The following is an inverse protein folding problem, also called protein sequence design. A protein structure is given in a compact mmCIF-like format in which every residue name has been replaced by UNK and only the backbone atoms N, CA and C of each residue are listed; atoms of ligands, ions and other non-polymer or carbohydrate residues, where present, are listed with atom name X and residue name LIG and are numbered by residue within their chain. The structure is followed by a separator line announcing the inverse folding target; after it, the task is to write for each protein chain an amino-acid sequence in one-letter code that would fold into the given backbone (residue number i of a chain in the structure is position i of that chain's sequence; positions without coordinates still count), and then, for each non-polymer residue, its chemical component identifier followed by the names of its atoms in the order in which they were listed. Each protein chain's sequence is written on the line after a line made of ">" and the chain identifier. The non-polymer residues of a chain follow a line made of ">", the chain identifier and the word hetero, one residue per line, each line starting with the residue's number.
data_IF_308990751051
#
_entry.id   IF_308990751051
#
_cell.length_a   1.000
_cell.length_b   1.000
_cell.length_c   1.000
_cell.angle_alpha   90.00
_cell.angle_beta   90.00
_cell.angle_gamma   90.00
#
_symmetry.space_group_name_H-M   'P 1'
#
loop_
_entity.id
_entity.type
_entity.pdbx_description
1 polymer ?
#
# COMPACT_ATOMS: atom_id res chain seq x y z
N UNK A 1 0.91 -21.97 -27.59
CA UNK A 1 1.08 -20.72 -26.30
C UNK A 1 -0.52 -20.42 -26.28
N UNK A 2 -1.50 -20.88 -24.72
CA UNK A 2 -2.04 -20.53 -24.75
C UNK A 2 -2.36 -18.92 -24.26
N UNK A 3 -3.78 -19.06 -24.26
CA UNK A 3 -4.14 -16.74 -24.02
C UNK A 3 -4.07 -16.83 -22.38
N UNK A 4 -3.08 -16.86 -21.84
CA UNK A 4 -2.78 -16.93 -20.81
C UNK A 4 -1.37 -16.47 -20.46
N UNK A 5 -0.32 -16.63 -21.82
CA UNK A 5 1.03 -15.94 -22.33
C UNK A 5 0.62 -14.98 -22.99
N UNK A 6 -0.28 -15.13 -23.99
CA UNK A 6 -0.97 -14.04 -24.54
C UNK A 6 -0.86 -12.69 -23.30
N UNK A 7 -2.18 -12.80 -22.57
CA UNK A 7 -2.33 -11.83 -21.40
C UNK A 7 -1.50 -11.03 -20.83
N UNK A 8 -0.49 -11.98 -20.48
CA UNK A 8 0.72 -11.90 -19.55
C UNK A 8 1.55 -11.04 -20.26
N UNK A 9 2.18 -11.02 -21.65
CA UNK A 9 2.70 -10.51 -22.42
C UNK A 9 1.97 -8.85 -22.69
N UNK A 10 0.47 -8.67 -22.81
CA UNK A 10 0.00 -7.86 -22.99
C UNK A 10 0.18 -7.15 -21.48
N UNK A 11 -0.37 -7.47 -20.72
CA UNK A 11 0.17 -7.04 -19.20
C UNK A 11 1.43 -6.39 -18.79
N UNK A 12 2.37 -7.45 -19.01
CA UNK A 12 3.89 -6.74 -18.98
C UNK A 12 4.03 -5.23 -20.03
N UNK A 13 3.84 -5.89 -21.09
CA UNK A 13 4.02 -4.43 -22.16
C UNK A 13 3.11 -2.75 -21.57
N UNK A 14 2.06 -3.10 -21.54
CA UNK A 14 1.11 -2.36 -21.26
C UNK A 14 0.97 -1.51 -19.80
N UNK A 15 1.26 -1.97 -18.87
CA UNK A 15 1.37 -1.32 -17.58
C UNK A 15 2.88 -1.61 -16.58
N UNK A 16 3.58 -3.01 -17.05
CA UNK A 16 4.99 -2.87 -16.14
C UNK A 16 5.93 -1.79 -17.14
N UNK A 17 5.79 -2.09 -18.26
CA UNK A 17 6.92 -1.41 -19.15
C UNK A 17 6.43 0.03 -19.46
N UNK A 18 5.24 0.46 -19.41
CA UNK A 18 4.79 1.86 -19.90
C UNK A 18 4.25 2.54 -18.05
N UNK A 19 5.18 2.12 -17.39
CA UNK A 19 5.11 2.69 -16.10
C UNK A 19 4.32 4.60 -16.27
N UNK A 20 3.63 4.65 -15.88
CA UNK A 20 2.84 6.30 -16.14
C UNK A 20 3.79 7.02 -14.96
N UNK A 21 3.48 8.41 -15.33
CA UNK A 21 3.89 9.56 -13.69
C UNK A 21 3.42 9.01 -12.51
N UNK A 22 1.96 8.84 -12.75
CA UNK A 22 1.16 8.67 -11.50
C UNK A 22 1.96 7.39 -10.81
N UNK A 23 1.93 6.05 -11.85
CA UNK A 23 2.43 4.66 -10.96
C UNK A 23 3.97 4.98 -10.23
N UNK A 24 4.56 5.55 -10.92
CA UNK A 24 6.27 6.11 -10.73
C UNK A 24 6.36 7.19 -9.56
N UNK A 25 5.39 8.14 -9.53
CA UNK A 25 5.17 8.81 -7.94
C UNK A 25 4.64 7.79 -6.89
N UNK A 26 3.72 7.06 -7.41
CA UNK A 26 3.05 6.10 -6.73
C UNK A 26 4.45 5.09 -5.93
N UNK A 27 4.95 4.68 -6.99
CA UNK A 27 6.48 4.14 -6.07
C UNK A 27 7.55 4.36 -5.58
N UNK A 28 7.60 5.58 -5.64
CA UNK A 28 8.50 6.49 -4.61
C UNK A 28 7.90 7.14 -3.52
N UNK A 29 6.55 7.44 -3.70
CA UNK A 29 5.82 7.56 -2.41
C UNK A 29 5.64 6.33 -1.53
N UNK A 30 5.66 5.16 -1.88
CA UNK A 30 5.59 4.31 -1.08
C UNK A 30 7.06 2.97 -0.44
N UNK A 31 7.99 4.04 -0.81
CA UNK A 31 9.22 4.22 0.31
C UNK A 31 10.10 5.33 0.51
N UNK A 32 8.96 6.31 1.44
CA UNK A 32 9.78 7.76 1.66
C UNK A 32 8.57 8.23 2.88
N UNK A 33 8.80 9.44 3.03
CA UNK A 33 7.93 10.26 4.39
C UNK A 33 6.77 9.76 3.78
N UNK A 34 5.64 10.17 2.87
CA UNK A 34 4.57 9.98 2.34
C UNK A 34 3.77 8.22 2.60
N UNK A 35 4.75 7.28 2.61
CA UNK A 35 4.36 5.48 3.53
C UNK A 35 4.56 5.72 4.08
N UNK A 36 5.35 6.79 5.35
CA UNK A 36 6.09 6.78 6.51
C UNK A 36 4.88 7.41 7.28
N UNK A 37 4.32 8.45 6.73
CA UNK A 37 3.01 9.45 7.35
C UNK A 37 1.51 8.56 7.18
N UNK A 38 1.68 7.91 6.46
CA UNK A 38 0.22 7.13 5.28
C UNK A 38 0.43 5.79 6.68
N UNK A 39 1.58 5.05 7.15
CA UNK A 39 1.38 4.08 7.91
C UNK A 39 1.41 3.81 9.15
N UNK A 40 1.85 5.67 9.78
CA UNK A 40 1.44 5.87 11.53
C UNK A 40 0.14 6.32 11.11
N UNK A 41 -0.56 7.17 10.05
CA UNK A 41 -2.06 7.33 9.99
C UNK A 41 -2.81 6.31 10.11
N UNK A 42 -2.41 5.18 9.67
CA UNK A 42 -3.38 4.02 9.97
C UNK A 42 -3.29 2.96 10.67
N UNK A 43 -2.23 3.01 11.07
CA UNK A 43 -1.70 2.14 12.53
C UNK A 43 -1.83 2.72 13.58
N UNK A 44 -1.61 4.10 14.01
CA UNK A 44 -1.64 4.79 15.57
C UNK A 44 0.45 5.06 15.31
N UNK A 45 0.87 5.13 16.80
CA UNK A 45 1.98 4.94 17.37
C UNK A 45 2.74 3.92 16.59
N UNK A 46 3.89 3.76 16.06
CA UNK A 46 4.63 2.97 15.43
C UNK A 46 6.32 2.87 16.45
N UNK A 47 7.10 1.94 16.71
CA UNK A 47 8.63 1.39 16.66
C UNK A 47 9.16 1.96 15.45
N UNK A 48 10.46 2.84 15.56
CA UNK A 48 11.42 2.88 14.05
C UNK A 48 11.51 1.56 13.25
N UNK A 49 11.78 0.44 14.27
CA UNK A 49 11.73 -0.74 13.61
C UNK A 49 10.15 -1.59 12.69
N UNK A 50 9.35 -1.02 13.62
CA UNK A 50 8.16 -1.49 13.43
C UNK A 50 7.81 -0.95 11.75
N UNK A 51 8.39 0.15 11.67
CA UNK A 51 8.00 0.88 10.62
C UNK A 51 9.22 0.48 9.27
N UNK A 52 10.20 0.31 9.84
CA UNK A 52 11.14 -0.47 8.60
C UNK A 52 10.87 -1.63 8.44
N UNK A 53 10.23 -2.31 9.27
CA UNK A 53 9.77 -3.40 8.73
C UNK A 53 8.53 -3.54 7.87
N UNK A 54 7.34 -2.88 8.08
CA UNK A 54 6.15 -2.32 6.85
C UNK A 54 6.96 -1.59 5.85
N UNK A 55 8.02 -0.99 6.19
CA UNK A 55 8.52 -0.03 4.50
C UNK A 55 9.72 -1.31 3.63
N UNK A 56 10.07 -2.67 4.60
CA UNK A 56 11.25 -3.42 3.64
C UNK A 56 12.44 -2.24 3.59
N UNK A 57 12.42 -1.83 4.50
CA UNK A 57 14.00 -1.26 4.24
C UNK A 57 14.93 -1.32 5.98
N UNK A 58 15.96 -0.26 6.00
CA UNK A 58 16.65 -0.83 7.06
C UNK A 58 16.49 0.47 8.17
N UNK A 59 16.37 0.35 9.49
CA UNK A 59 16.22 0.62 10.93
C UNK A 59 16.99 2.31 10.50
N UNK A 60 18.57 2.37 9.55
CA UNK A 60 19.01 3.69 9.51
C UNK A 60 18.10 4.46 8.85
N UNK A 61 17.94 3.71 8.02
CA UNK A 61 17.09 4.66 6.64
C UNK A 61 15.98 5.07 7.02
N UNK A 62 14.58 4.66 7.85
CA UNK A 62 13.66 4.84 8.84
C UNK A 62 14.18 6.33 9.59
N UNK A 63 15.51 5.75 10.42
CA UNK A 63 15.98 7.05 11.40
C UNK A 63 15.78 8.70 10.83
N UNK A 64 16.72 8.22 9.36
CA UNK A 64 16.89 9.42 8.77
C UNK A 64 15.69 10.08 8.04
N UNK A 65 14.64 9.54 7.26
CA UNK A 65 13.40 9.58 7.29
C UNK A 65 12.50 10.44 8.43
N UNK A 66 13.24 9.68 9.38
CA UNK A 66 12.33 10.53 10.85
C UNK A 66 12.33 11.50 11.20
N UNK A 67 13.87 11.90 11.26
CA UNK A 67 14.30 13.12 11.40
C UNK A 67 13.96 13.97 10.44
N UNK A 68 13.77 14.07 9.12
CA UNK A 68 13.09 14.47 8.39
C UNK A 68 12.07 15.32 8.74
N UNK A 69 11.31 14.28 8.73
CA UNK A 69 9.77 14.82 9.55
C UNK A 69 9.79 15.20 10.46
N UNK A 70 10.41 15.05 11.40
CA UNK A 70 10.62 15.42 12.75
C UNK A 70 10.78 17.39 12.92
N UNK A 71 11.89 17.14 11.74
CA UNK A 71 12.28 18.94 11.54
C UNK A 71 11.00 19.59 10.84
N UNK A 72 10.44 18.56 9.83
CA UNK A 72 8.90 19.98 9.26
C UNK A 72 7.60 19.73 10.75
N UNK A 73 8.05 19.00 12.06
CA UNK A 73 6.95 19.16 12.82
C UNK A 73 5.77 18.53 12.57
N UNK A 74 5.98 17.39 11.69
CA UNK A 74 4.60 15.86 11.78
C UNK A 74 4.93 14.88 12.27
N UNK A 75 5.64 14.83 13.39
CA UNK A 75 5.78 14.06 13.70
C UNK A 75 6.40 14.09 15.13
N UNK A 76 6.38 13.27 16.43
CA UNK A 76 7.14 13.30 17.78
C UNK A 76 7.38 12.41 17.92
N UNK A 77 8.74 11.98 18.63
CA UNK A 77 9.21 10.53 19.71
C UNK A 77 9.12 10.56 21.16
N UNK A 78 8.36 9.80 21.58
CA UNK A 78 8.29 9.31 22.72
C UNK A 78 8.63 8.10 23.37
N UNK A 79 9.45 8.30 24.30
CA UNK A 79 9.88 7.10 25.17
C UNK A 79 8.84 6.11 25.88
N UNK A 80 8.49 4.83 25.56
CA UNK A 80 7.74 4.26 26.17
C UNK A 80 7.33 4.41 27.91
N UNK A 81 6.45 4.60 28.48
CA UNK A 81 7.27 4.95 30.01
C UNK A 81 7.15 3.58 30.87
N UNK A 82 6.70 2.50 30.45
CA UNK A 82 7.74 1.18 31.03
C UNK A 82 8.82 0.78 30.26
N UNK A 83 9.72 1.36 29.23
CA UNK A 83 10.72 1.04 28.58
C UNK A 83 11.43 1.86 27.74
N UNK A 84 12.18 2.75 28.92
CA UNK A 84 12.70 4.04 28.11
C UNK A 84 13.65 3.63 27.20
N UNK A 85 14.03 2.28 26.64
CA UNK A 85 14.95 1.98 25.74
C UNK A 85 13.97 1.95 24.20
N UNK A 86 12.24 1.70 24.58
CA UNK A 86 11.25 1.99 23.36
C UNK A 86 11.05 3.42 23.02
N UNK A 87 11.01 3.61 21.73
CA UNK A 87 10.55 4.84 21.41
C UNK A 87 9.33 4.57 20.60
N UNK A 88 8.18 5.19 20.81
CA UNK A 88 7.40 5.53 19.84
C UNK A 88 7.23 6.40 18.58
N UNK A 89 6.88 6.23 17.89
CA UNK A 89 6.82 7.16 16.91
C UNK A 89 5.43 7.94 16.41
N UNK A 90 4.66 9.02 16.81
CA UNK A 90 3.56 9.77 16.48
C UNK A 90 3.20 10.95 15.54
N UNK A 91 2.08 10.79 15.19
CA UNK A 91 1.66 11.88 13.98
C UNK A 91 1.40 13.43 15.28
N UNK A 92 1.54 14.26 14.67
CA UNK A 92 1.20 15.61 15.60
C UNK A 92 0.16 16.07 14.39
N UNK A 93 -0.25 17.04 14.38
CA UNK A 93 -1.92 17.59 14.02
C UNK A 93 -1.06 17.89 12.85
N UNK A 94 -0.31 18.64 12.52
CA UNK A 94 0.02 18.64 10.44
C UNK A 94 0.79 17.16 9.93
N UNK A 95 1.12 16.29 10.95
CA UNK A 95 1.02 15.16 10.43
C UNK A 95 -0.14 14.43 9.90
N UNK A 96 -0.96 14.47 10.75
CA UNK A 96 -2.16 13.44 10.48
C UNK A 96 -3.30 14.75 9.36
N UNK A 97 -3.03 16.03 9.16
CA UNK A 97 -3.38 16.68 8.07
C UNK A 97 -2.75 16.31 7.20
N UNK A 98 -1.81 15.81 7.13
CA UNK A 98 -0.98 15.91 5.87
C UNK A 98 -1.49 14.46 4.80
N UNK A 99 -1.28 13.77 5.86
CA UNK A 99 -1.79 12.25 5.95
C UNK A 99 -3.13 12.14 5.37
N UNK A 100 -4.33 13.07 5.70
CA UNK A 100 -5.57 13.50 5.31
C UNK A 100 -5.79 14.30 3.25
N UNK A 101 -5.36 14.78 3.39
CA UNK A 101 -4.83 15.96 1.87
C UNK A 101 -4.27 14.61 1.10
N UNK A 102 -2.93 13.79 1.00
CA UNK A 102 -2.44 13.14 0.50
C UNK A 102 -3.48 11.83 0.17
N UNK A 103 -4.67 11.54 1.05
CA UNK A 103 -5.44 10.38 1.04
C UNK A 103 -6.67 10.96 -0.11
N UNK A 104 -7.19 12.39 0.40
CA UNK A 104 -8.08 12.61 -0.34
C UNK A 104 -7.67 13.40 -1.90
N UNK A 105 -6.28 13.48 -1.88
CA UNK A 105 -5.43 13.70 -3.57
C UNK A 105 -5.38 12.77 -4.36
N UNK A 106 -5.44 11.47 -3.48
CA UNK A 106 -5.27 9.99 -4.00
C UNK A 106 -7.06 9.54 -3.75
N UNK A 107 -7.86 10.11 -3.64
CA UNK A 107 -9.05 9.67 -3.45
C UNK A 107 -9.80 10.24 -4.91
N UNK A 108 -9.44 11.66 -5.29
CA UNK A 108 -10.14 12.39 -6.33
C UNK A 108 -9.17 12.17 -7.52
N UNK A 109 -8.00 11.26 -7.61
CA UNK A 109 -7.53 11.11 -8.82
C UNK A 109 -7.88 9.92 -9.09
N UNK A 110 -8.39 8.38 -8.19
CA UNK A 110 -8.78 7.96 -8.71
C UNK A 110 -10.53 7.76 -8.88
N UNK A 111 -11.30 8.73 -8.52
CA UNK A 111 -12.40 9.35 -8.62
C UNK A 111 -12.66 9.77 -10.60
N UNK A 112 -11.67 10.41 -10.28
CA UNK A 112 -11.32 10.97 -11.61
C UNK A 112 -11.20 9.95 -12.74
N UNK A 113 -10.56 9.13 -12.63
CA UNK A 113 -10.08 8.10 -13.14
C UNK A 113 -11.66 6.83 -13.77
N UNK A 114 -11.96 6.51 -12.69
CA UNK A 114 -13.87 5.81 -13.23
C UNK A 114 -14.65 7.08 -13.81
N UNK A 115 -14.29 8.24 -13.53
CA UNK A 115 -15.59 8.93 -13.57
C UNK A 115 -15.48 8.85 -15.69
N UNK A 116 -13.80 8.52 -16.02
CA UNK A 116 -13.86 8.31 -17.48
C UNK A 116 -14.00 7.06 -18.01
N UNK A 117 -13.62 5.91 -17.21
CA UNK A 117 -14.54 4.49 -17.73
C UNK A 117 -15.41 4.45 -17.39
N UNK A 118 -16.33 5.42 -16.89
CA UNK A 118 -17.70 5.36 -16.42
C UNK A 118 -18.19 3.94 -16.02
N UNK A 119 -19.46 4.29 -15.20
CA UNK A 119 -19.90 3.38 -13.79
C UNK A 119 -19.89 1.85 -14.51
N UNK A 120 -20.26 1.13 -15.25
CA UNK A 120 -20.25 -0.60 -16.20
C UNK A 120 -18.82 -1.14 -15.43
N UNK A 121 -17.51 -0.12 -16.33
CA UNK A 121 -16.30 -0.30 -16.11
C UNK A 121 -15.53 -0.14 -15.21
N UNK A 122 -15.69 0.56 -14.53
CA UNK A 122 -15.19 0.84 -13.44
C UNK A 122 -15.75 -0.47 -12.33
N UNK A 123 -16.82 -0.20 -12.38
CA UNK A 123 -17.55 -1.81 -11.16
C UNK A 123 -16.83 -2.97 -11.99
N UNK A 124 -16.38 -3.19 -13.49
CA UNK A 124 -15.76 -4.96 -13.88
C UNK A 124 -14.73 -4.46 -13.54
N UNK A 125 -13.89 -3.12 -13.32
CA UNK A 125 -12.75 -2.92 -13.18
C UNK A 125 -12.02 -3.37 -11.31
N UNK A 126 -12.77 -3.04 -10.79
CA UNK A 126 -12.99 -3.47 -9.62
C UNK A 126 -13.16 -4.88 -9.06
N UNK A 127 -14.30 -5.53 -9.91
CA UNK A 127 -14.43 -6.76 -9.32
C UNK A 127 -13.44 -8.04 -9.81
N UNK A 128 -12.71 -7.49 -10.66
CA UNK A 128 -11.78 -8.64 -11.76
C UNK A 128 -10.24 -8.31 -10.84
N UNK A 129 -10.09 -6.77 -10.60
CA UNK A 129 -8.62 -6.58 -9.56
C UNK A 129 -8.90 -6.91 -8.18
N UNK A 130 -10.18 -7.01 -7.55
CA UNK A 130 -10.64 -8.40 -6.13
C UNK A 130 -10.24 -9.50 -6.47
N UNK A 131 -10.76 -10.15 -7.38
CA UNK A 131 -10.32 -12.04 -8.16
C UNK A 131 -9.26 -11.47 -8.63
N UNK A 132 -8.39 -10.83 -9.29
CA UNK A 132 -7.13 -11.12 -9.48
C UNK A 132 -6.51 -10.94 -8.39
N UNK A 133 -6.31 -9.97 -7.07
CA UNK A 133 -5.19 -9.98 -6.54
C UNK A 133 -5.42 -10.86 -5.19
N UNK A 134 -6.90 -11.75 -5.31
CA UNK A 134 -7.39 -13.04 -4.63
C UNK A 134 -6.08 -14.44 -5.24
N UNK A 135 -6.45 -14.32 -6.05
CA UNK A 135 -5.60 -15.34 -6.51
C UNK A 135 -4.19 -15.16 -6.59
N UNK A 136 -3.71 -13.86 -6.61
CA UNK A 136 -2.36 -13.16 -6.92
C UNK A 136 -2.01 -13.58 -5.31
N UNK A 137 -2.60 -13.39 -4.28
CA UNK A 137 -2.19 -13.72 -2.36
C UNK A 137 -2.09 -15.10 -2.38
N UNK A 138 -2.82 -16.38 -3.38
CA UNK A 138 -2.40 -17.75 -3.06
C UNK A 138 -1.29 -18.31 -4.07
N UNK A 139 -0.54 -17.02 -4.93
CA UNK A 139 0.54 -17.72 -6.02
C UNK A 139 1.78 -17.17 -5.19
N UNK A 140 2.68 -18.25 -4.83
CA UNK A 140 4.38 -17.22 -4.05
C UNK A 140 4.69 -18.11 -5.40
N UNK A 141 6.00 -17.27 -5.68
CA UNK A 141 6.66 -17.81 -6.73
C UNK A 141 8.09 -18.78 -6.68
N UNK A 142 8.02 -20.33 -7.07
CA UNK A 142 8.59 -21.37 -6.82
C UNK A 142 7.90 -22.17 -5.65
N UNK A 143 6.56 -22.21 -5.86
CA UNK A 143 5.53 -22.81 -4.44
C UNK A 143 4.91 -23.65 -5.50
N UNK A 144 4.01 -24.93 -5.38
CA UNK A 144 3.18 -25.29 -6.11
C UNK A 144 1.67 -24.56 -6.25
N UNK A 145 1.00 -24.77 -7.10
CA UNK A 145 -0.35 -24.03 -7.78
C UNK A 145 -0.97 -24.40 -6.20
N UNK A 146 -1.82 -23.15 -5.70
CA UNK A 146 -2.57 -23.70 -4.76
C UNK A 146 -3.74 -24.86 -5.42
N UNK A 147 -4.72 -25.49 -4.52
CA UNK A 147 -5.64 -26.17 -4.38
C UNK A 147 -6.98 -25.59 -4.90
N UNK A 148 -7.96 -26.55 -5.40
CA UNK A 148 -9.18 -25.74 -5.55
C UNK A 148 -9.80 -25.53 -4.44
N UNK A 149 -9.40 -26.16 -3.05
CA UNK A 149 -9.80 -25.81 -2.07
C UNK A 149 -9.46 -24.72 -1.18
N UNK A 150 -8.05 -24.87 -1.00
CA UNK A 150 -7.49 -23.35 -0.52
C UNK A 150 -7.79 -22.12 -1.93
N UNK A 151 -8.44 -22.27 -2.88
CA UNK A 151 -9.12 -21.14 -3.77
C UNK A 151 -10.44 -20.68 -3.17
N UNK A 152 -11.19 -22.05 -3.27
CA UNK A 152 -12.71 -21.87 -2.49
C UNK A 152 -12.79 -21.29 -1.18
N UNK A 153 -11.89 -21.24 0.04
CA UNK A 153 -11.39 -20.45 1.15
C UNK A 153 -11.32 -19.66 1.19
N UNK A 154 -10.01 -18.95 0.14
CA UNK A 154 -9.58 -17.38 0.06
C UNK A 154 -10.95 -16.75 -0.44
N UNK A 155 -11.74 -17.06 -1.61
CA UNK A 155 -12.82 -16.49 -1.98
C UNK A 155 -14.15 -16.30 -1.10
N UNK A 156 -14.21 -17.24 0.00
CA UNK A 156 -15.32 -16.82 1.15
C UNK A 156 -14.88 -16.32 2.13
N UNK A 157 -13.64 -16.18 2.42
CA UNK A 157 -12.93 -14.84 3.68
C UNK A 157 -12.71 -13.89 2.73
N UNK A 158 -12.70 -13.39 1.97
CA UNK A 158 -12.54 -12.22 0.89
C UNK A 158 -14.21 -11.27 0.95
N UNK A 159 -14.95 -12.28 1.25
CA UNK A 159 -16.79 -12.14 1.11
C UNK A 159 -17.12 -11.48 2.14
N UNK A 160 -16.58 -11.99 3.27
CA UNK A 160 -16.84 -11.78 4.50
C UNK A 160 -16.25 -10.46 5.46
N UNK A 161 -15.38 -9.74 5.09
CA UNK A 161 -14.61 -8.76 4.89
C UNK A 161 -14.89 -7.39 4.45
N UNK A 162 -15.81 -7.82 3.63
CA UNK A 162 -16.12 -6.05 2.67
C UNK A 162 -18.23 -5.68 3.10
N UNK A 163 -18.72 -7.17 3.89
CA UNK A 163 -19.78 -6.82 4.91
C UNK A 163 -20.08 -6.52 5.93
#
# INVERSE_FOLDING_TARGET
>A
VGFEEELFHELATSTWDKRSRMQQEMAKGAKGEPFAVQELYRKGPLTPSQLAASMKTTTGRVSALLSALEKKGQITRESDPDDRRVVHVNLTEAGRERAERQRESMREAICWIFSQMGERRAREFVELTEEFTTYMSLCMPGKPRPTPEEVAKAFSENTQEVA
#
